data_IF_507651583766
#
_entry.id   IF_507651583766
#
_cell.length_a   1.000
_cell.length_b   1.000
_cell.length_c   1.000
_cell.angle_alpha   90.00
_cell.angle_beta   90.00
_cell.angle_gamma   90.00
#
_symmetry.space_group_name_H-M   'P 1'
#
loop_
_entity.id
_entity.type
_entity.pdbx_description
1 polymer ?
#
# COMPACT_ATOMS: atom_id res chain seq x y z
N UNK A 1 -6.72 9.31 -6.84
CA UNK A 1 -6.34 8.38 -8.25
C UNK A 1 -5.21 9.31 -9.22
N UNK A 2 -5.76 10.73 -9.37
CA UNK A 2 -5.27 11.75 -10.53
C UNK A 2 -3.93 12.06 -10.00
N UNK A 3 -3.65 12.47 -9.08
CA UNK A 3 -2.52 13.16 -8.45
C UNK A 3 -1.41 11.57 -8.36
N UNK A 4 -2.14 10.09 -8.33
CA UNK A 4 -0.75 9.34 -8.74
C UNK A 4 -0.69 8.98 -9.91
N UNK A 5 -1.50 9.31 -10.42
CA UNK A 5 -1.35 8.77 -12.49
C UNK A 5 -0.39 10.15 -12.57
N UNK A 6 -0.72 11.44 -12.44
CA UNK A 6 0.48 12.11 -13.01
C UNK A 6 2.19 12.15 -12.37
N UNK A 7 1.86 12.17 -10.73
CA UNK A 7 3.10 11.43 -10.30
C UNK A 7 3.70 10.60 -11.17
N UNK A 8 3.18 9.44 -11.22
CA UNK A 8 3.82 8.26 -11.60
C UNK A 8 4.09 8.25 -13.62
N UNK A 9 3.69 8.77 -13.82
CA UNK A 9 3.27 9.41 -15.27
C UNK A 9 4.61 9.91 -15.69
N UNK A 10 4.64 11.13 -14.67
CA UNK A 10 5.72 12.13 -15.01
C UNK A 10 7.21 11.76 -14.92
N UNK A 11 7.19 10.73 -13.85
CA UNK A 11 8.37 9.65 -13.52
C UNK A 11 9.29 8.92 -14.49
N UNK A 12 8.46 8.09 -15.46
CA UNK A 12 8.30 7.83 -16.33
C UNK A 12 10.08 7.96 -17.37
N UNK A 13 10.37 9.70 -17.01
CA UNK A 13 11.26 9.92 -18.10
C UNK A 13 12.76 9.78 -17.16
N UNK A 14 12.30 9.79 -15.21
CA UNK A 14 13.42 9.80 -14.39
C UNK A 14 14.47 8.42 -14.43
N UNK A 15 15.79 8.84 -14.54
CA UNK A 15 16.79 7.19 -14.11
C UNK A 15 16.09 6.11 -13.54
N UNK A 16 15.10 5.95 -12.75
CA UNK A 16 14.51 5.09 -11.62
C UNK A 16 13.63 4.69 -12.11
N UNK A 17 12.27 5.72 -13.08
CA UNK A 17 10.62 5.48 -13.35
C UNK A 17 9.94 5.20 -12.11
N UNK A 18 10.58 6.31 -11.14
CA UNK A 18 9.76 6.19 -10.10
C UNK A 18 9.71 7.86 -9.73
N UNK A 19 8.54 8.18 -8.90
CA UNK A 19 8.61 9.58 -8.38
C UNK A 19 9.90 9.93 -7.27
N UNK A 20 10.45 10.84 -7.71
CA UNK A 20 12.01 11.10 -6.96
C UNK A 20 11.11 11.46 -5.29
N UNK A 21 10.41 11.85 -4.91
CA UNK A 21 9.41 11.74 -3.72
C UNK A 21 9.27 10.30 -3.20
N UNK A 22 9.12 9.53 -3.69
CA UNK A 22 9.07 8.01 -3.75
C UNK A 22 10.15 7.52 -3.59
N UNK A 23 11.40 7.89 -4.54
CA UNK A 23 12.44 7.40 -4.70
C UNK A 23 13.13 7.75 -3.15
N UNK A 24 13.12 8.73 -2.75
CA UNK A 24 13.94 9.48 -1.37
C UNK A 24 13.27 8.45 -0.33
N UNK A 25 12.05 8.25 -0.01
CA UNK A 25 11.25 7.66 1.03
C UNK A 25 11.85 6.15 0.77
N UNK A 26 11.98 5.72 -0.07
CA UNK A 26 12.38 4.33 -0.32
C UNK A 26 13.95 4.29 0.08
N UNK A 27 15.10 5.20 -0.14
CA UNK A 27 16.22 5.49 0.05
C UNK A 27 16.17 5.02 1.40
N UNK A 28 15.56 5.11 2.49
CA UNK A 28 15.41 5.46 3.96
C UNK A 28 15.65 4.05 4.22
N UNK A 29 15.31 2.94 4.12
CA UNK A 29 14.97 1.96 4.29
C UNK A 29 16.06 0.89 3.26
N UNK A 30 17.48 -0.23 3.95
CA UNK A 30 17.87 -1.19 2.83
C UNK A 30 17.03 -1.61 1.97
N UNK A 31 16.23 -2.83 2.40
CA UNK A 31 15.37 -3.36 1.68
C UNK A 31 14.55 -2.67 0.31
N UNK A 32 15.03 -1.31 0.54
CA UNK A 32 13.95 -0.57 -0.40
C UNK A 32 15.09 0.31 -1.00
N UNK A 33 16.49 0.49 -0.40
CA UNK A 33 17.24 1.63 -1.04
C UNK A 33 17.73 1.25 -2.65
N UNK A 34 17.85 2.17 -3.36
CA UNK A 34 18.14 2.38 -4.70
C UNK A 34 17.63 1.18 -5.83
N UNK A 35 15.66 1.25 -5.11
CA UNK A 35 14.87 0.38 -5.96
C UNK A 35 14.79 1.38 -7.46
N UNK A 36 14.43 0.71 -8.55
CA UNK A 36 14.16 1.25 -9.97
C UNK A 36 12.65 0.27 -10.72
N UNK A 37 12.04 1.39 -11.19
CA UNK A 37 10.92 0.56 -11.64
C UNK A 37 11.07 -1.03 -12.94
N UNK A 38 10.45 -1.55 -12.57
CA UNK A 38 10.09 -3.00 -13.31
C UNK A 38 9.45 -3.04 -14.39
N UNK A 39 7.90 -2.66 -13.53
CA UNK A 39 6.55 -2.51 -14.02
C UNK A 39 5.95 -1.84 -13.26
N UNK A 40 4.82 -0.71 -13.42
CA UNK A 40 3.92 -0.34 -12.48
C UNK A 40 2.45 -0.59 -13.73
N UNK A 41 1.35 -1.26 -12.60
CA UNK A 41 -0.20 -1.78 -13.17
C UNK A 41 -0.76 -1.34 -12.14
N UNK A 42 -1.67 0.04 -13.05
CA UNK A 42 -2.40 0.75 -12.18
C UNK A 42 -3.84 -0.12 -11.91
N UNK A 43 -4.85 0.04 -11.10
CA UNK A 43 -5.75 -0.73 -10.89
C UNK A 43 -5.67 -2.01 -10.81
N UNK A 44 -4.59 -2.49 -10.88
CA UNK A 44 -3.92 -4.10 -10.04
C UNK A 44 -5.14 -4.89 -9.24
N UNK A 45 -6.25 -5.90 -9.69
CA UNK A 45 -6.72 -6.85 -9.05
C UNK A 45 -6.10 -7.59 -8.34
N UNK A 46 -6.18 -8.06 -7.33
CA UNK A 46 -5.76 -9.27 -6.32
C UNK A 46 -6.70 -9.91 -6.00
N UNK A 47 -6.77 -11.26 -5.92
CA UNK A 47 -7.92 -12.29 -5.65
C UNK A 47 -7.87 -12.76 -4.36
N UNK A 48 -9.09 -13.04 -3.01
CA UNK A 48 -8.73 -13.57 -1.89
C UNK A 48 -9.71 -14.61 -1.81
N UNK A 49 -9.85 -15.34 -1.13
CA UNK A 49 -10.87 -16.03 -0.81
C UNK A 49 -11.94 -15.70 -0.30
N UNK A 50 -13.08 -16.21 -0.65
CA UNK A 50 -14.53 -15.61 0.12
C UNK A 50 -15.43 -14.86 -1.26
N UNK A 51 -15.03 -15.12 -2.39
CA UNK A 51 -15.36 -14.22 -3.64
C UNK A 51 -15.75 -12.71 -3.30
N UNK A 52 -16.49 -11.70 -4.25
CA UNK A 52 -16.81 -10.52 -4.42
C UNK A 52 -16.26 -9.90 -5.06
N UNK A 53 -15.91 -8.68 -4.26
CA UNK A 53 -14.95 -7.99 -5.18
C UNK A 53 -13.79 -7.97 -5.03
N UNK A 54 -12.74 -8.33 -6.25
CA UNK A 54 -11.65 -8.28 -6.15
C UNK A 54 -10.58 -7.22 -4.86
N UNK A 55 -9.26 -7.57 -4.76
CA UNK A 55 -8.65 -6.18 -4.14
C UNK A 55 -7.97 -5.45 -4.85
N UNK A 56 -8.49 -4.23 -5.18
CA UNK A 56 -7.77 -3.54 -6.49
C UNK A 56 -6.95 -2.22 -5.47
N UNK A 57 -5.73 -2.33 -6.10
CA UNK A 57 -4.58 -1.82 -5.55
C UNK A 57 -5.05 0.12 -6.33
N UNK A 58 -4.82 0.97 -6.43
CA UNK A 58 -4.78 2.01 -7.13
C UNK A 58 -3.19 2.05 -8.16
N UNK A 59 -2.29 1.99 -7.75
CA UNK A 59 -1.29 0.97 -8.20
C UNK A 59 -0.77 -0.03 -7.80
N UNK A 60 -0.20 -1.23 -8.60
CA UNK A 60 1.02 -2.16 -7.47
C UNK A 60 1.77 -1.64 -8.98
N UNK A 61 3.41 -1.59 -8.34
CA UNK A 61 4.65 -1.98 -8.89
C UNK A 61 5.57 -3.02 -8.25
N UNK A 62 6.28 -2.82 -9.08
CA UNK A 62 7.39 -3.95 -9.04
C UNK A 62 8.57 -3.31 -8.92
N UNK A 63 9.46 -3.15 -7.94
CA UNK A 63 10.98 -2.55 -7.48
C UNK A 63 11.80 -3.46 -8.26
N UNK A 64 13.06 -3.13 -8.26
CA UNK A 64 14.13 -3.96 -8.41
C UNK A 64 15.26 -3.16 -7.92
N UNK A 65 15.62 -3.73 -6.56
CA UNK A 65 16.58 -3.70 -5.65
C UNK A 65 17.81 -4.37 -5.70
N UNK A 66 19.07 -3.49 -6.36
CA UNK A 66 20.44 -4.98 -6.93
C UNK A 66 20.05 -6.29 -7.26
N UNK A 67 19.88 -7.17 -6.74
CA UNK A 67 19.58 -8.52 -7.14
C UNK A 67 17.65 -9.20 -6.40
N UNK A 68 17.33 -8.32 -5.87
CA UNK A 68 16.12 -8.87 -5.45
C UNK A 68 15.12 -7.92 -5.75
N UNK A 69 13.70 -8.52 -5.68
CA UNK A 69 12.36 -7.74 -5.94
C UNK A 69 11.86 -6.92 -4.90
N UNK A 70 10.84 -5.89 -5.11
CA UNK A 70 9.73 -5.77 -3.96
C UNK A 70 8.52 -5.40 -4.69
N UNK A 71 7.18 -6.15 -4.47
CA UNK A 71 6.76 -5.88 -4.57
C UNK A 71 5.42 -4.66 -3.96
N UNK A 72 5.52 -3.75 -4.59
CA UNK A 72 4.38 -2.56 -3.72
C UNK A 72 3.00 -2.09 -4.16
N UNK A 73 2.25 -2.33 -2.91
CA UNK A 73 1.13 -1.85 -3.32
C UNK A 73 0.69 -0.57 -3.12
N UNK A 74 0.75 0.61 -3.70
CA UNK A 74 0.24 1.92 -3.74
C UNK A 74 -0.99 2.05 -3.12
N UNK A 75 -1.15 2.77 -2.09
CA UNK A 75 -2.50 3.46 -1.86
C UNK A 75 -2.58 5.29 -2.27
N UNK A 76 -3.44 6.13 -3.02
CA UNK A 76 -3.72 7.12 -2.84
C UNK A 76 -4.35 8.05 -1.61
N UNK A 77 -4.75 8.74 -1.03
CA UNK A 77 -4.93 9.53 -0.29
C UNK A 77 -4.76 11.18 -1.04
N UNK A 78 -6.30 12.06 -1.04
CA UNK A 78 -6.14 13.00 -1.70
C UNK A 78 -6.94 14.21 -0.24
N UNK A 79 -6.93 13.39 1.12
CA UNK A 79 -7.92 14.27 2.10
C UNK A 79 -9.47 13.06 2.40
N UNK A 80 -9.32 12.49 2.01
CA UNK A 80 -10.44 11.08 1.59
C UNK A 80 -9.94 10.35 3.01
N UNK A 81 -10.91 9.79 4.15
CA UNK A 81 -10.57 8.92 4.44
C UNK A 81 -10.38 7.17 4.03
N UNK A 82 -10.08 6.26 4.51
CA UNK A 82 -10.04 4.73 4.03
C UNK A 82 -11.01 4.53 3.88
N UNK A 83 -11.73 3.12 3.26
CA UNK A 83 -12.93 2.49 3.63
C UNK A 83 -12.94 1.90 5.07
N UNK A 84 -14.26 1.43 5.06
CA UNK A 84 -14.83 1.06 6.78
C UNK A 84 -14.04 0.38 7.46
N UNK A 85 -14.25 0.78 8.63
CA UNK A 85 -13.79 -0.41 9.69
C UNK A 85 -14.17 -1.70 9.66
N UNK A 86 -13.15 -2.84 9.87
CA UNK A 86 -13.93 -4.02 9.75
C UNK A 86 -15.01 -4.59 10.32
N UNK A 87 -15.48 -3.90 11.88
CA UNK A 87 -16.46 -3.99 12.54
C UNK A 87 -18.14 -3.78 11.53
N UNK A 88 -17.80 -2.60 10.87
CA UNK A 88 -18.62 -2.24 10.05
C UNK A 88 -19.29 -2.44 8.36
N UNK A 89 -17.77 -2.80 8.22
CA UNK A 89 -17.47 -4.01 7.04
C UNK A 89 -18.03 -5.16 7.10
N UNK A 90 -18.09 -5.87 8.29
CA UNK A 90 -18.82 -7.11 8.51
C UNK A 90 -20.62 -6.85 8.83
N UNK A 91 -20.95 -5.85 9.29
CA UNK A 91 -22.53 -5.78 9.17
C UNK A 91 -23.15 -6.18 7.98
N UNK A 92 -24.16 -6.19 8.45
CA UNK A 92 -25.34 -6.99 7.33
C UNK A 92 -24.99 -8.23 6.97
N UNK A 93 -24.12 -9.08 7.41
CA UNK A 93 -23.40 -10.47 6.39
C UNK A 93 -25.16 -11.23 6.38
N UNK A 94 -24.87 -11.40 5.10
CA UNK A 94 -26.18 -12.26 4.61
C UNK A 94 -25.35 -14.04 4.95
N UNK A 95 -26.37 -15.08 5.08
CA UNK A 95 -25.41 -16.35 5.20
C UNK A 95 -24.81 -16.78 4.30
N UNK A 96 -25.02 -16.35 3.72
CA UNK A 96 -23.74 -16.69 2.47
C UNK A 96 -22.57 -16.09 1.74
N UNK A 97 -22.35 -14.73 2.61
CA UNK A 97 -21.52 -14.30 2.11
C UNK A 97 -20.35 -14.60 2.61
N UNK A 98 -19.39 -14.39 1.60
CA UNK A 98 -18.03 -14.23 1.57
C UNK A 98 -16.91 -13.64 2.77
N UNK A 99 -17.45 -12.92 3.39
CA UNK A 99 -16.68 -11.94 3.88
C UNK A 99 -15.98 -12.49 5.04
N UNK A 100 -16.54 -13.37 5.76
CA UNK A 100 -16.08 -14.10 6.87
C UNK A 100 -14.65 -14.83 6.14
N UNK A 101 -14.87 -15.64 5.65
CA UNK A 101 -13.61 -16.73 4.69
C UNK A 101 -12.45 -15.48 4.05
N UNK A 102 -13.01 -13.92 3.62
CA UNK A 102 -12.17 -13.47 3.10
C UNK A 102 -11.03 -12.61 4.16
N UNK A 103 -12.06 -12.18 5.11
CA UNK A 103 -11.17 -11.86 6.63
C UNK A 103 -10.17 -12.78 7.26
N UNK A 104 -10.50 -14.02 7.02
CA UNK A 104 -9.58 -14.89 7.77
C UNK A 104 -8.45 -15.43 6.54
N UNK A 105 -8.70 -15.49 5.30
CA UNK A 105 -7.58 -15.34 4.32
C UNK A 105 -6.57 -14.08 4.64
N UNK A 106 -7.33 -12.85 4.82
CA UNK A 106 -6.34 -11.88 5.18
C UNK A 106 -5.66 -11.44 6.54
N UNK A 107 -6.00 -12.67 7.54
CA UNK A 107 -5.23 -12.89 9.01
C UNK A 107 -4.43 -13.44 8.65
N UNK A 108 -4.52 -15.05 7.76
CA UNK A 108 -3.28 -15.64 7.75
C UNK A 108 -2.53 -14.94 7.01
N UNK A 109 -2.43 -14.24 5.87
CA UNK A 109 -1.63 -13.88 4.75
C UNK A 109 -0.50 -12.55 5.62
N UNK A 110 -1.17 -12.03 6.39
CA UNK A 110 -0.88 -10.87 7.67
C UNK A 110 -0.09 -11.47 8.95
N UNK A 111 -0.04 -12.86 9.07
CA UNK A 111 -0.46 -13.18 10.24
C UNK A 111 -0.48 -12.75 11.49
N UNK A 112 -2.24 -12.19 11.22
CA UNK A 112 -2.97 -11.49 12.66
C UNK A 112 -3.28 -12.34 13.79
N UNK A 113 -3.52 -13.57 13.40
CA UNK A 113 -3.85 -15.03 14.20
C UNK A 113 -5.32 -14.19 14.58
N UNK A 114 -5.85 -14.16 16.62
CA UNK A 114 -7.10 -13.21 16.82
C UNK A 114 -6.92 -12.14 17.38
N UNK A 115 -5.83 -10.98 16.65
CA UNK A 115 -6.22 -10.28 16.58
C UNK A 115 -7.21 -9.48 16.60
N UNK A 116 -7.61 -8.21 17.85
CA UNK A 116 -8.68 -7.33 17.33
C UNK A 116 -8.39 -6.57 16.70
N UNK A 117 -9.59 -6.34 14.98
CA UNK A 117 -9.08 -5.74 13.76
C UNK A 117 -10.85 -4.97 13.95
N UNK A 118 -11.31 -4.56 14.81
CA UNK A 118 -12.77 -4.42 14.71
C UNK A 118 -12.66 -2.87 14.17
N UNK A 119 -12.00 -1.93 15.16
CA UNK A 119 -11.54 -0.51 14.43
C UNK A 119 -10.22 -0.61 13.75
N UNK A 120 -9.60 -1.16 12.80
CA UNK A 120 -9.32 -1.29 11.69
C UNK A 120 -9.86 -0.99 10.46
N UNK A 121 -9.07 -0.35 9.21
CA UNK A 121 -9.71 -0.03 8.04
C UNK A 121 -9.53 -0.98 7.44
N UNK A 122 -10.20 -1.97 7.08
CA UNK A 122 -10.23 -3.35 6.19
C UNK A 122 -9.46 -2.69 4.75
N UNK A 123 -9.60 -1.67 4.02
CA UNK A 123 -8.54 -1.13 2.85
C UNK A 123 -7.03 -1.67 3.31
N UNK A 124 -6.82 -0.99 4.42
CA UNK A 124 -5.62 -1.03 4.71
C UNK A 124 -4.88 -2.53 5.00
N UNK A 125 -5.67 -3.78 5.41
CA UNK A 125 -5.75 -5.25 5.75
C UNK A 125 -5.58 -5.55 4.12
N UNK A 126 -6.41 -5.45 3.12
CA UNK A 126 -6.55 -6.21 1.85
C UNK A 126 -5.68 -5.28 1.13
N UNK A 127 -5.00 -4.34 0.76
CA UNK A 127 -3.58 -3.68 0.08
C UNK A 127 -2.16 -4.30 0.65
N UNK A 128 -2.35 -4.47 1.78
CA UNK A 128 -1.02 -5.24 2.22
C UNK A 128 -1.05 -6.31 2.22
N UNK A 129 -2.39 -7.26 2.61
CA UNK A 129 -2.39 -8.29 1.89
C UNK A 129 -2.01 -8.91 0.44
N UNK A 130 -2.58 -7.95 -0.58
CA UNK A 130 -2.54 -8.09 -1.77
C UNK A 130 -0.93 -7.31 -2.39
N UNK A 131 0.39 -6.83 -1.59
CA UNK A 131 1.54 -6.36 -1.89
C UNK A 131 2.51 -7.96 -1.47
N UNK A 132 1.59 -8.34 -0.48
CA UNK A 132 2.62 -9.87 0.00
C UNK A 132 1.62 -10.85 -1.08
N UNK A 133 0.55 -11.17 -1.54
CA UNK A 133 0.38 -12.22 -2.29
C UNK A 133 1.05 -11.67 -3.46
N UNK A 134 1.00 -10.73 -4.11
CA UNK A 134 2.20 -10.60 -5.25
C UNK A 134 3.61 -10.64 -5.22
N UNK A 135 3.69 -10.54 -4.08
CA UNK A 135 5.37 -10.75 -3.62
C UNK A 135 5.58 -12.29 -4.10
N UNK A 136 4.81 -13.04 -3.45
CA UNK A 136 4.68 -14.38 -3.87
C UNK A 136 4.55 -14.49 -5.47
N UNK A 137 3.51 -14.25 -5.72
CA UNK A 137 3.17 -14.50 -7.15
C UNK A 137 4.48 -14.50 -8.21
N UNK A 138 5.55 -13.27 -7.80
CA UNK A 138 6.03 -12.32 -8.92
C UNK A 138 7.97 -13.11 -8.08
N UNK A 139 7.75 -13.61 -7.39
CA UNK A 139 9.29 -14.02 -6.97
C UNK A 139 9.78 -12.47 -6.09
N UNK A 140 8.78 -11.93 -5.89
CA UNK A 140 9.90 -10.88 -4.73
C UNK A 140 10.06 -11.35 -3.38
N UNK A 141 11.25 -10.78 -2.84
CA UNK A 141 11.68 -11.00 -1.71
C UNK A 141 11.27 -9.99 -0.47
N UNK A 142 10.67 -9.44 -0.68
CA UNK A 142 9.80 -7.95 0.02
C UNK A 142 8.88 -7.67 -0.61
N UNK A 143 7.73 -7.49 0.16
CA UNK A 143 6.17 -6.54 0.26
C UNK A 143 6.22 -5.03 0.91
N UNK A 144 5.89 -4.08 0.15
CA UNK A 144 5.54 -2.37 0.85
C UNK A 144 4.02 -2.34 0.70
N UNK A 145 3.42 -1.96 1.86
CA UNK A 145 2.58 -1.29 1.62
C UNK A 145 3.05 0.41 1.21
N UNK A 146 2.55 1.50 0.45
CA UNK A 146 3.01 2.34 0.30
C UNK A 146 1.60 3.53 0.19
N UNK A 147 1.50 3.98 1.20
CA UNK A 147 0.20 5.08 1.36
C UNK A 147 1.10 6.63 0.49
N UNK A 148 0.81 6.99 -0.63
CA UNK A 148 0.61 7.94 -1.09
C UNK A 148 -0.10 9.31 -0.52
N UNK A 149 -0.45 10.14 0.45
CA UNK A 149 -0.97 11.47 0.73
C UNK A 149 -0.33 12.56 0.09
N UNK A 150 -1.84 12.77 -0.94
CA UNK A 150 -1.39 14.30 -1.36
C UNK A 150 -2.17 15.24 -0.51
N UNK A 151 -1.75 16.67 -1.32
CA UNK A 151 -2.72 17.88 -0.67
C UNK A 151 -2.37 18.12 0.94
N UNK A 152 -1.29 17.30 1.41
CA UNK A 152 -0.50 18.01 2.61
C UNK A 152 -1.00 18.56 4.41
N UNK A 153 -2.13 17.59 4.52
CA UNK A 153 -2.47 18.10 5.81
C UNK A 153 -2.13 16.48 6.76
N UNK A 154 -1.43 17.34 8.43
CA UNK A 154 -1.45 16.28 9.05
C UNK A 154 -2.11 15.64 9.69
N UNK A 155 -3.13 16.48 9.58
CA UNK A 155 -4.48 16.52 10.45
C UNK A 155 -5.57 15.45 10.07
N UNK A 156 -5.14 14.40 9.26
CA UNK A 156 -6.22 13.81 7.79
C UNK A 156 -6.68 12.23 8.85
N UNK A 157 -7.55 12.42 8.82
CA UNK A 157 -8.35 10.75 9.60
C UNK A 157 -7.84 10.00 9.10
N UNK A 158 -7.40 9.95 7.62
CA UNK A 158 -6.41 8.67 7.14
C UNK A 158 -5.08 8.72 8.04
N UNK A 159 -4.73 9.85 8.52
CA UNK A 159 -2.94 9.22 9.20
C UNK A 159 -3.18 8.95 9.96
N UNK A 160 -4.14 9.01 11.29
CA UNK A 160 -4.79 8.11 12.46
C UNK A 160 -5.27 7.05 11.93
N UNK A 161 -5.62 6.81 11.21
CA UNK A 161 -6.18 5.05 10.85
C UNK A 161 -4.78 4.56 10.42
N UNK A 162 -4.21 5.29 9.88
CA UNK A 162 -2.95 4.47 9.53
C UNK A 162 -1.88 4.15 10.33
N UNK A 163 -1.89 5.02 11.46
CA UNK A 163 -0.90 4.86 12.95
C UNK A 163 -1.47 3.83 13.24
N UNK A 164 -2.85 3.81 13.42
CA UNK A 164 -3.41 2.57 14.17
C UNK A 164 -3.21 1.59 13.72
N UNK A 165 -3.13 1.23 12.47
CA UNK A 165 -2.88 0.30 11.74
C UNK A 165 -1.49 -0.19 11.82
N UNK A 166 0.01 0.01 11.58
CA UNK A 166 1.10 0.18 12.14
C UNK A 166 1.31 -0.03 13.47
N UNK A 167 0.64 0.26 14.36
CA UNK A 167 0.73 -0.10 15.57
C UNK A 167 0.38 -1.72 15.55
N UNK A 168 -0.75 -2.33 15.04
CA UNK A 168 -1.12 -3.15 14.82
C UNK A 168 -0.57 -4.24 14.43
N UNK A 169 0.12 -3.57 13.20
CA UNK A 169 1.28 -4.37 12.76
C UNK A 169 2.83 -4.47 13.49
N UNK A 170 2.64 -4.28 14.56
CA UNK A 170 4.00 -3.68 15.62
C UNK A 170 5.47 -3.25 14.60
N UNK A 171 5.19 -2.22 13.88
CA UNK A 171 5.80 -1.29 12.90
C UNK A 171 6.53 -0.46 14.66
N UNK A 172 8.06 -0.06 14.43
CA UNK A 172 8.71 0.78 15.02
C UNK A 172 8.13 2.35 14.94
N UNK A 173 8.22 2.77 15.98
CA UNK A 173 7.43 4.19 15.81
C UNK A 173 8.64 5.17 15.72
N UNK A 174 7.82 6.43 14.64
CA UNK A 174 8.57 7.69 14.07
C UNK A 174 9.96 7.15 13.18
N UNK A 175 9.51 5.87 12.04
CA UNK A 175 10.05 6.14 10.72
C UNK A 175 10.00 7.15 9.84
N UNK A 176 11.28 7.82 9.37
CA UNK A 176 10.94 8.76 8.09
C UNK A 176 10.57 8.39 6.74
N UNK A 177 11.03 6.74 6.58
CA UNK A 177 11.07 5.41 5.47
C UNK A 177 10.08 4.80 5.83
N UNK A 178 10.10 3.78 5.15
CA UNK A 178 9.55 2.46 5.23
C UNK A 178 9.87 1.56 6.37
N UNK A 179 8.83 1.24 6.94
CA UNK A 179 9.17 0.32 8.25
C UNK A 179 8.49 -0.94 8.55
N UNK A 180 9.67 -1.70 8.78
CA UNK A 180 9.32 -3.66 8.80
C UNK A 180 7.93 -3.55 9.86
N UNK A 181 7.14 -4.76 9.25
CA UNK A 181 6.15 -4.68 10.41
C UNK A 181 6.76 -6.11 11.19
N UNK A 182 6.92 -6.25 12.51
CA UNK A 182 6.98 -6.95 13.56
C UNK A 182 5.93 -8.65 13.37
N UNK A 183 5.24 -8.58 12.09
CA UNK A 183 4.42 -10.11 11.93
C UNK A 183 5.75 -10.92 10.99
N UNK A 184 5.72 -11.81 11.14
CA UNK A 184 6.35 -13.13 10.10
C UNK A 184 5.60 -13.31 9.30
N UNK A 185 5.24 -12.88 8.41
CA UNK A 185 5.08 -13.03 7.00
C UNK A 185 5.84 -13.61 6.31
N UNK A 186 5.08 -13.93 5.04
CA UNK A 186 5.82 -15.37 4.41
C UNK A 186 7.10 -14.37 3.68
N UNK A 187 7.19 -13.02 3.38
CA UNK A 187 8.19 -12.39 2.92
C UNK A 187 8.13 -10.94 3.80
N UNK A 188 9.76 -9.95 4.04
CA UNK A 188 9.44 -9.08 5.23
C UNK A 188 8.25 -8.00 3.84
N UNK A 189 7.11 -7.78 5.23
CA UNK A 189 6.42 -6.71 4.89
C UNK A 189 6.63 -5.26 5.53
N UNK A 190 6.85 -4.45 4.73
CA UNK A 190 7.11 -3.14 5.06
C UNK A 190 5.86 -2.09 4.66
N UNK A 191 6.00 -1.30 5.72
CA UNK A 191 4.48 -0.09 5.59
C UNK A 191 5.12 1.26 5.24
N UNK A 192 4.46 2.22 4.91
CA UNK A 192 5.15 3.84 4.65
C UNK A 192 3.56 4.83 4.29
N UNK A 193 4.14 5.35 4.87
CA UNK A 193 2.76 6.89 4.53
C UNK A 193 4.39 7.75 3.87
N UNK A 194 3.94 8.35 3.17
CA UNK A 194 4.34 9.64 2.45
C UNK A 194 3.63 10.46 2.48
N UNK A 195 4.01 11.49 2.44
CA UNK A 195 3.20 12.70 2.37
C UNK A 195 3.91 13.16 1.10
N UNK A 196 3.08 13.48 0.31
CA UNK A 196 2.88 14.30 -1.40
C UNK A 196 2.60 15.53 -1.21
N UNK A 197 3.71 16.57 -1.92
CA UNK A 197 2.49 18.04 -2.70
C UNK A 197 1.60 17.52 -3.01
N UNK A 198 0.76 18.37 -3.82
CA UNK A 198 -0.32 17.80 -4.77
C UNK A 198 0.28 18.42 -6.64
N UNK A 199 0.03 17.16 -6.98
CA UNK A 199 0.18 17.48 -8.42
C UNK A 199 0.24 18.68 -8.89
N UNK A 200 1.10 19.92 -9.82
CA UNK A 200 0.46 21.21 -10.28
C UNK A 200 0.38 20.19 -11.76
N UNK A 201 -0.87 20.71 -11.91
CA UNK A 201 -1.18 20.70 -13.67
C UNK A 201 -0.18 20.92 -14.62
N UNK A 202 0.32 20.49 -15.43
CA UNK A 202 1.19 20.62 -16.64
C UNK A 202 0.42 22.07 -16.86
N UNK A 203 0.92 22.92 -17.01
CA UNK A 203 0.15 24.13 -17.69
C UNK A 203 0.53 23.98 -19.25
N UNK A 204 -0.70 24.19 -20.12
CA UNK A 204 -0.26 23.84 -21.90
C UNK A 204 1.29 24.52 -22.38
N UNK A 205 2.12 25.24 -21.35
CA UNK A 205 3.03 25.61 -21.36
C UNK A 205 4.06 24.43 -21.84
N UNK A 206 3.89 23.56 -21.14
CA UNK A 206 5.19 22.32 -21.20
C UNK A 206 4.87 21.73 -22.24
N UNK A 207 3.71 21.31 -23.36
CA UNK A 207 3.39 20.18 -24.13
C UNK A 207 4.19 21.14 -25.95
N UNK A 208 5.13 21.67 -25.95
CA UNK A 208 6.00 22.33 -26.75
C UNK A 208 7.07 21.86 -27.52
#
# INVERSE_FOLDING_TARGET
>A
AFELAVAWESARSTERGIPPAVAEFLDKHELTRGSRLVIGLPELQVDFPGGGHQSQTDLWALLRVRDHLVSVAVEAKSGEAFDKPVEEWLKDISPNSGKPARLAALREVLCLGETDLAQIRYQLLHRSAAAVRMAEEYGASVALLLVQAFGGTRDQPSRSDFSRFADLMLCASDSEGPTRVGRSTCVPLLVGWLDCPTAVEPTLADAV
#
